data_IF_611632110646
#
_entry.id   IF_611632110646
#
_cell.length_a   1.000
_cell.length_b   1.000
_cell.length_c   1.000
_cell.angle_alpha   90.00
_cell.angle_beta   90.00
_cell.angle_gamma   90.00
#
_symmetry.space_group_name_H-M   'P 1'
#
loop_
_entity.id
_entity.type
_entity.pdbx_description
1 polymer ?
#
# COMPACT_ATOMS: atom_id res chain seq x y z
N UNK A 1 -26.71 21.41 -51.91
CA UNK A 1 -27.90 21.23 -51.26
C UNK A 1 -26.87 20.69 -49.45
N UNK A 2 -26.29 21.35 -49.04
CA UNK A 2 -27.05 22.56 -48.13
C UNK A 2 -27.84 22.44 -46.83
N UNK A 3 -27.12 22.32 -45.63
CA UNK A 3 -28.43 22.40 -44.65
C UNK A 3 -27.18 22.86 -43.31
N UNK A 4 -26.75 24.02 -43.05
CA UNK A 4 -26.79 24.17 -42.09
C UNK A 4 -27.05 23.99 -40.93
N UNK A 5 -26.74 24.10 -39.39
CA UNK A 5 -27.39 24.68 -38.31
C UNK A 5 -26.49 24.62 -37.34
N UNK A 6 -26.46 25.89 -37.78
CA UNK A 6 -25.58 26.81 -36.17
C UNK A 6 -26.59 26.88 -35.20
N UNK A 7 -25.67 27.14 -34.10
CA UNK A 7 -26.57 27.26 -32.60
C UNK A 7 -25.45 27.74 -31.93
N UNK A 8 -24.44 28.95 -31.46
CA UNK A 8 -24.81 29.95 -30.68
C UNK A 8 -24.26 29.74 -28.94
N UNK A 9 -23.47 30.21 -28.98
CA UNK A 9 -22.76 30.81 -27.78
C UNK A 9 -24.00 31.52 -26.93
N UNK A 10 -23.61 31.77 -25.92
CA UNK A 10 -23.48 33.32 -24.97
C UNK A 10 -22.91 32.91 -23.41
N UNK A 11 -21.20 33.53 -24.16
CA UNK A 11 -20.73 34.24 -22.48
C UNK A 11 -21.90 34.93 -21.92
N UNK A 12 -21.51 34.61 -20.64
CA UNK A 12 -21.80 35.50 -19.38
C UNK A 12 -20.40 35.58 -18.23
N UNK A 13 -20.09 37.13 -18.52
CA UNK A 13 -19.86 37.38 -17.04
C UNK A 13 -19.22 37.40 -15.78
N UNK A 14 -17.81 37.36 -15.60
CA UNK A 14 -17.05 38.09 -14.63
C UNK A 14 -18.25 38.58 -13.65
N UNK A 15 -17.68 38.31 -12.00
CA UNK A 15 -17.99 38.74 -11.10
C UNK A 15 -16.40 39.09 -10.25
N UNK A 16 -15.88 40.44 -9.90
CA UNK A 16 -15.06 40.91 -8.90
C UNK A 16 -15.88 40.31 -7.62
N UNK A 17 -15.41 39.92 -6.69
CA UNK A 17 -15.63 40.58 -4.93
C UNK A 17 -14.06 40.67 -4.20
N UNK A 18 -13.17 41.68 -4.09
CA UNK A 18 -13.29 42.50 -3.17
C UNK A 18 -12.70 41.71 -1.70
N UNK A 19 -11.67 42.32 -1.48
CA UNK A 19 -10.77 42.12 -0.30
C UNK A 19 -11.40 43.02 0.48
N UNK A 20 -11.18 42.77 2.14
CA UNK A 20 -10.48 43.52 2.99
C UNK A 20 -9.27 42.71 3.49
N UNK A 21 -8.10 43.14 3.70
CA UNK A 21 -7.59 44.64 4.41
C UNK A 21 -7.79 44.41 6.03
N UNK A 22 -6.38 44.57 6.60
CA UNK A 22 -6.79 45.14 8.66
C UNK A 22 -6.84 44.40 9.44
N UNK A 23 -5.83 43.89 10.12
CA UNK A 23 -5.78 43.16 11.09
C UNK A 23 -3.86 43.46 11.55
N UNK A 24 -3.44 44.91 11.90
CA UNK A 24 -2.05 44.93 12.40
C UNK A 24 -2.73 44.85 14.39
N UNK A 25 -1.81 43.86 15.07
CA UNK A 25 -2.24 43.80 16.49
C UNK A 25 -0.41 44.29 16.77
N UNK A 26 -0.53 45.63 17.31
CA UNK A 26 0.55 46.11 17.76
C UNK A 26 0.53 46.19 19.32
N UNK A 27 1.84 46.18 19.70
CA UNK A 27 2.03 46.13 20.88
C UNK A 27 1.68 45.20 22.03
N UNK A 28 3.32 45.08 22.85
CA UNK A 28 3.64 45.08 23.96
C UNK A 28 5.08 45.06 24.35
N UNK A 29 5.68 46.18 24.95
CA UNK A 29 6.81 46.45 25.17
C UNK A 29 7.69 45.95 26.53
N UNK A 30 8.68 46.06 26.76
CA UNK A 30 9.03 46.06 27.92
C UNK A 30 9.53 44.47 28.92
N UNK A 31 11.04 44.40 29.06
CA UNK A 31 11.75 44.26 30.22
C UNK A 31 12.95 44.69 30.09
N UNK A 32 13.84 45.46 30.02
CA UNK A 32 14.54 45.78 30.55
C UNK A 32 15.18 45.82 31.77
N UNK A 33 16.08 44.75 32.31
CA UNK A 33 17.20 44.94 33.54
C UNK A 33 18.03 43.68 33.37
N UNK A 34 19.23 44.12 32.94
CA UNK A 34 20.28 44.46 33.73
C UNK A 34 20.40 43.59 34.96
N UNK A 35 21.60 42.96 34.74
CA UNK A 35 23.02 43.04 36.12
C UNK A 35 23.85 41.80 35.39
N UNK A 36 24.96 43.02 35.03
CA UNK A 36 26.29 42.44 35.11
C UNK A 36 27.00 40.93 35.24
N UNK A 37 27.86 40.83 34.44
CA UNK A 37 29.46 40.88 35.05
C UNK A 37 29.77 40.02 34.98
N UNK A 38 30.90 39.38 34.45
CA UNK A 38 31.24 38.02 34.65
C UNK A 38 32.56 37.41 33.88
N UNK A 39 33.50 38.32 33.10
CA UNK A 39 34.84 37.94 32.79
C UNK A 39 35.58 37.15 33.14
N UNK A 40 36.86 36.66 32.43
CA UNK A 40 37.71 35.87 32.93
C UNK A 40 38.34 34.78 33.94
N UNK A 41 37.73 33.20 32.94
CA UNK A 41 39.36 32.61 33.31
C UNK A 41 39.68 31.84 32.01
N UNK A 42 40.68 32.36 31.24
CA UNK A 42 42.08 31.65 30.87
C UNK A 42 41.71 29.91 30.24
N UNK A 43 42.12 30.02 28.96
CA UNK A 43 43.26 29.21 28.47
C UNK A 43 43.26 28.01 29.69
N UNK A 44 42.68 26.56 28.35
CA UNK A 44 43.52 25.46 28.84
C UNK A 44 43.45 24.64 27.12
N UNK A 45 44.31 24.76 26.11
CA UNK A 45 44.94 24.06 25.40
C UNK A 45 44.24 22.78 25.53
N UNK A 46 43.68 22.06 24.49
CA UNK A 46 43.04 21.32 24.20
C UNK A 46 42.86 20.46 22.55
N UNK A 47 43.75 20.77 21.71
CA UNK A 47 43.61 20.71 20.19
C UNK A 47 43.83 19.02 20.10
N UNK A 48 42.71 18.47 20.41
CA UNK A 48 42.46 16.94 20.29
C UNK A 48 41.32 17.08 18.66
N UNK A 49 41.77 17.37 17.71
CA UNK A 49 41.31 17.00 16.19
C UNK A 49 40.40 16.34 16.60
N UNK A 50 38.75 16.77 16.24
CA UNK A 50 37.69 16.18 16.25
C UNK A 50 37.96 16.12 14.36
N UNK A 51 38.36 15.07 14.44
CA UNK A 51 37.46 14.29 12.57
C UNK A 51 36.36 14.52 13.11
N UNK A 52 35.74 15.70 12.02
CA UNK A 52 34.62 15.71 11.41
C UNK A 52 34.27 14.27 10.63
N UNK A 53 33.47 13.66 11.64
CA UNK A 53 32.92 12.41 10.78
C UNK A 53 32.27 12.77 9.61
N UNK A 54 32.07 12.70 8.51
CA UNK A 54 31.28 13.01 7.80
C UNK A 54 30.14 11.96 8.22
N UNK A 55 28.91 12.79 8.12
CA UNK A 55 27.46 12.43 8.20
C UNK A 55 27.07 11.11 8.39
N UNK A 56 27.30 10.59 9.40
CA UNK A 56 26.20 9.46 9.63
C UNK A 56 24.56 9.50 8.96
N UNK A 57 24.82 9.76 7.59
CA UNK A 57 23.32 9.34 7.01
C UNK A 57 23.16 7.65 7.06
N UNK A 58 23.20 6.97 7.85
CA UNK A 58 23.18 5.55 7.82
C UNK A 58 21.84 5.19 8.33
N UNK A 59 20.97 5.55 7.79
CA UNK A 59 19.38 5.66 7.69
C UNK A 59 18.45 5.35 6.41
N UNK A 60 19.36 4.07 6.14
CA UNK A 60 18.73 3.95 4.55
C UNK A 60 18.95 4.32 3.68
N UNK A 61 21.07 3.77 3.31
CA UNK A 61 21.06 3.08 2.04
C UNK A 61 19.54 2.48 1.40
N UNK A 62 18.98 2.82 1.04
CA UNK A 62 18.03 2.24 0.05
C UNK A 62 18.85 1.30 -0.94
N UNK A 63 19.62 0.44 -1.06
CA UNK A 63 20.09 -0.26 -2.11
C UNK A 63 19.03 -0.87 -3.19
N UNK A 64 19.23 0.18 -4.08
CA UNK A 64 17.83 0.11 -5.01
C UNK A 64 18.14 -1.21 -5.92
N UNK A 65 19.53 -1.52 -5.73
CA UNK A 65 20.23 -2.81 -6.04
C UNK A 65 19.15 -4.05 -6.05
N UNK A 66 18.84 -4.11 -5.23
CA UNK A 66 17.99 -5.38 -4.57
C UNK A 66 16.42 -5.62 -5.24
N UNK A 67 16.31 -4.33 -5.68
CA UNK A 67 14.83 -4.47 -6.48
C UNK A 67 15.25 -4.42 -7.76
N UNK A 68 16.60 -4.16 -8.64
CA UNK A 68 16.64 -4.79 -10.31
C UNK A 68 15.82 -5.19 -10.66
N UNK A 69 15.37 -4.79 -11.32
CA UNK A 69 14.08 -5.77 -12.73
C UNK A 69 14.52 -5.63 -13.73
N UNK A 70 14.37 -7.28 -14.41
CA UNK A 70 15.18 -7.08 -15.48
C UNK A 70 14.47 -6.29 -16.92
N UNK A 71 15.15 -5.48 -17.89
CA UNK A 71 14.72 -4.27 -18.24
C UNK A 71 14.14 -2.90 -18.16
N UNK A 72 14.07 -2.61 -16.27
CA UNK A 72 13.59 -1.28 -16.31
C UNK A 72 14.43 -0.64 -15.56
N UNK A 73 14.68 0.39 -15.71
CA UNK A 73 16.21 1.08 -15.28
C UNK A 73 15.82 1.83 -13.59
N UNK A 74 16.64 1.94 -13.07
CA UNK A 74 16.46 2.62 -11.86
C UNK A 74 15.95 3.71 -11.75
N UNK A 75 15.99 4.48 -12.18
CA UNK A 75 15.25 5.72 -12.42
C UNK A 75 13.69 5.84 -12.52
N UNK A 76 13.14 4.36 -13.12
CA UNK A 76 12.13 4.56 -13.89
C UNK A 76 10.78 4.60 -12.38
N UNK A 77 11.67 3.99 -11.68
CA UNK A 77 10.53 3.89 -10.08
C UNK A 77 11.56 4.77 -8.96
N UNK A 78 11.89 5.86 -9.26
CA UNK A 78 11.80 7.26 -8.76
C UNK A 78 11.31 8.17 -9.45
N UNK A 79 10.25 8.16 -9.88
CA UNK A 79 9.08 8.88 -10.42
C UNK A 79 9.37 10.79 -10.37
N UNK A 80 9.74 11.46 -11.54
CA UNK A 80 9.80 12.88 -10.59
C UNK A 80 8.36 13.15 -9.99
N UNK A 81 8.12 14.10 -8.76
CA UNK A 81 7.41 14.35 -8.08
C UNK A 81 5.96 14.92 -8.86
N UNK A 82 6.19 15.08 -10.16
CA UNK A 82 5.52 15.82 -10.75
C UNK A 82 3.99 14.49 -11.42
N UNK A 83 5.24 13.42 -11.46
CA UNK A 83 4.33 12.04 -11.86
C UNK A 83 3.95 10.94 -10.95
N UNK A 84 3.94 11.71 -9.89
CA UNK A 84 3.24 10.75 -8.79
C UNK A 84 1.72 10.80 -8.13
N UNK A 85 0.81 9.98 -8.56
CA UNK A 85 -0.54 9.80 -9.04
C UNK A 85 -0.89 10.23 -7.34
N UNK A 86 -2.05 10.76 -6.98
CA UNK A 86 -2.35 11.44 -5.95
C UNK A 86 -2.86 10.30 -4.92
N UNK A 87 -2.34 9.95 -3.72
CA UNK A 87 -2.86 8.84 -2.98
C UNK A 87 -4.34 8.81 -2.76
N UNK A 88 -4.96 7.33 -3.13
CA UNK A 88 -6.76 7.29 -3.07
C UNK A 88 -7.25 7.59 -4.36
N UNK A 89 -6.46 7.76 -5.27
CA UNK A 89 -6.39 7.81 -7.00
C UNK A 89 -6.90 6.35 -7.31
N UNK A 90 -8.14 6.23 -7.97
CA UNK A 90 -8.61 4.80 -8.85
C UNK A 90 -7.91 4.70 -10.33
N UNK A 91 -6.86 3.44 -10.07
CA UNK A 91 -6.52 3.05 -11.56
C UNK A 91 -7.97 2.23 -12.42
N UNK A 92 -8.79 2.57 -13.25
CA UNK A 92 -9.91 2.02 -13.59
C UNK A 92 -9.16 0.93 -15.31
N UNK A 93 -9.63 -0.31 -14.95
CA UNK A 93 -9.48 -0.93 -16.33
C UNK A 93 -8.20 -0.93 -16.62
N UNK A 94 -6.76 -0.27 -16.46
CA UNK A 94 -5.54 -0.49 -17.24
C UNK A 94 -5.07 -1.70 -17.59
N UNK A 95 -4.46 -2.11 -18.94
CA UNK A 95 -3.48 -2.42 -19.42
C UNK A 95 -2.16 -2.94 -18.64
N UNK A 96 -1.67 -3.62 -18.46
CA UNK A 96 -0.14 -4.10 -18.12
C UNK A 96 -0.18 -5.07 -17.89
N UNK A 97 1.68 -5.29 -17.63
CA UNK A 97 2.00 -6.44 -17.69
C UNK A 97 2.58 -6.50 -15.81
N UNK A 98 2.48 -7.71 -14.83
CA UNK A 98 3.23 -8.03 -13.53
C UNK A 98 4.04 -8.87 -13.84
N UNK A 99 5.64 -7.53 -13.50
CA UNK A 99 7.02 -7.83 -13.28
C UNK A 99 7.88 -8.32 -12.24
N UNK A 100 7.74 -9.56 -11.68
CA UNK A 100 8.85 -9.65 -10.42
C UNK A 100 9.64 -9.07 -10.31
N UNK A 101 10.27 -8.61 -9.22
CA UNK A 101 11.50 -8.35 -8.54
C UNK A 101 12.45 -8.94 -7.65
N UNK A 102 13.91 -9.21 -8.02
CA UNK A 102 14.72 -10.00 -7.55
C UNK A 102 14.50 -9.48 -5.86
N UNK A 103 13.91 -8.45 -5.12
CA UNK A 103 13.83 -8.49 -4.07
C UNK A 103 12.43 -9.52 -3.56
N UNK A 104 11.44 -9.86 -4.45
CA UNK A 104 10.79 -10.94 -3.70
C UNK A 104 9.15 -9.64 -4.14
N UNK A 105 9.39 -8.26 -3.95
CA UNK A 105 7.89 -7.52 -4.57
C UNK A 105 7.61 -7.63 -6.04
N UNK A 106 6.63 -6.97 -6.42
CA UNK A 106 5.86 -7.34 -7.73
C UNK A 106 5.67 -5.92 -8.37
N UNK A 107 6.05 -5.39 -9.43
CA UNK A 107 5.82 -4.35 -10.15
C UNK A 107 4.86 -3.94 -11.26
N UNK A 108 3.71 -3.37 -11.43
CA UNK A 108 2.53 -3.33 -12.37
C UNK A 108 3.53 -2.21 -13.51
N UNK A 109 3.59 -2.65 -14.99
CA UNK A 109 4.35 -1.89 -15.83
C UNK A 109 2.99 -2.05 -16.64
N UNK A 110 2.41 -0.21 -16.60
CA UNK A 110 1.13 -0.30 -17.15
C UNK A 110 1.74 -0.20 -19.33
N UNK A 111 0.55 -0.57 -19.83
CA UNK A 111 0.70 -0.50 -21.68
C UNK A 111 0.71 0.87 -21.65
N UNK A 112 0.61 1.71 -22.96
CA UNK A 112 0.59 2.86 -23.08
C UNK A 112 -1.02 2.72 -23.87
N UNK A 113 -1.43 3.96 -23.48
CA UNK A 113 -3.18 4.16 -23.78
C UNK A 113 -3.29 4.33 -25.37
N UNK A 114 -4.69 4.69 -25.69
CA UNK A 114 -4.95 5.44 -26.95
C UNK A 114 -3.85 6.78 -27.62
N UNK A 115 -3.83 7.43 -26.26
CA UNK A 115 -2.83 8.07 -26.47
C UNK A 115 -1.24 8.61 -26.47
N UNK A 116 -0.97 7.50 -26.18
CA UNK A 116 0.56 7.12 -26.02
C UNK A 116 0.34 7.52 -24.69
N UNK A 117 -0.01 7.38 -23.94
CA UNK A 117 0.14 7.67 -22.50
C UNK A 117 -0.02 6.49 -21.31
N UNK A 118 1.61 6.12 -20.88
CA UNK A 118 1.86 5.44 -19.78
C UNK A 118 1.81 5.74 -18.66
N UNK A 119 1.39 5.72 -17.23
CA UNK A 119 0.90 5.42 -16.24
C UNK A 119 2.51 5.26 -15.51
N UNK A 120 3.57 5.96 -15.00
CA UNK A 120 5.04 5.25 -14.63
C UNK A 120 4.69 3.67 -14.25
N UNK A 121 5.50 3.35 -13.53
CA UNK A 121 5.42 1.94 -13.19
C UNK A 121 4.90 1.83 -11.86
N UNK A 122 4.16 1.18 -11.35
CA UNK A 122 3.90 0.67 -9.75
C UNK A 122 4.34 -0.35 -8.51
N UNK A 123 4.67 0.16 -7.68
CA UNK A 123 4.95 -1.43 -6.86
C UNK A 123 3.59 -1.76 -6.11
N UNK A 124 3.84 -3.44 -6.79
CA UNK A 124 2.04 -3.97 -5.96
C UNK A 124 2.08 -4.16 -4.58
N UNK A 125 1.21 -3.75 -4.03
CA UNK A 125 1.16 -3.89 -2.39
C UNK A 125 0.76 -5.75 -2.44
N UNK A 126 1.28 -5.95 -1.38
CA UNK A 126 1.18 -7.51 -0.92
C UNK A 126 -1.06 -8.11 -0.36
N UNK A 127 -1.55 -8.36 -1.14
CA UNK A 127 -2.52 -9.13 -0.87
C UNK A 127 -3.61 -10.02 -1.75
N UNK A 128 -4.09 -10.74 -1.58
CA UNK A 128 -4.92 -11.51 -2.03
C UNK A 128 -4.82 -11.88 -3.64
N UNK A 129 -5.30 -10.56 -3.94
CA UNK A 129 -5.91 -10.26 -5.69
C UNK A 129 -4.20 -10.45 -6.22
N UNK A 130 -2.82 -10.35 -5.43
CA UNK A 130 -1.80 -10.12 -5.85
C UNK A 130 -1.07 -11.44 -6.54
N UNK A 131 -1.58 -12.43 -5.08
CA UNK A 131 -1.23 -13.52 -4.86
C UNK A 131 -1.77 -14.61 -6.20
N UNK A 132 -3.58 -14.54 -6.29
CA UNK A 132 -4.09 -15.02 -7.51
C UNK A 132 -3.48 -14.25 -8.66
N UNK A 133 -2.93 -13.15 -9.36
CA UNK A 133 -2.46 -12.67 -10.16
C UNK A 133 -0.91 -13.77 -10.34
N UNK A 134 -0.37 -13.89 -9.47
CA UNK A 134 0.97 -15.01 -9.34
C UNK A 134 0.88 -16.17 -10.01
N UNK A 135 -0.40 -17.01 -9.20
CA UNK A 135 -0.91 -18.04 -9.95
C UNK A 135 -1.04 -18.01 -11.22
N UNK A 136 -1.94 -17.46 -11.90
CA UNK A 136 -1.82 -16.77 -13.28
C UNK A 136 -0.56 -17.14 -13.98
N UNK A 137 0.40 -16.04 -13.35
CA UNK A 137 1.60 -16.59 -14.28
C UNK A 137 2.15 -17.50 -14.15
N UNK A 138 2.27 -18.15 -12.40
CA UNK A 138 2.92 -19.54 -12.59
C UNK A 138 1.83 -20.69 -13.74
N UNK A 139 0.97 -20.49 -13.82
CA UNK A 139 0.42 -21.85 -14.68
C UNK A 139 0.68 -21.51 -16.15
N UNK A 140 0.65 -19.84 -16.62
CA UNK A 140 1.53 -19.76 -17.83
C UNK A 140 2.45 -19.46 -18.45
N UNK A 141 3.34 -20.18 -19.84
CA UNK A 141 4.89 -20.23 -20.16
C UNK A 141 4.62 -18.93 -20.81
N UNK A 142 4.01 -18.01 -20.96
CA UNK A 142 3.50 -16.98 -21.97
C UNK A 142 3.60 -15.47 -21.06
N UNK A 143 3.62 -14.70 -21.49
CA UNK A 143 3.49 -13.18 -20.96
C UNK A 143 2.14 -12.96 -21.11
N UNK A 144 1.45 -12.39 -19.89
CA UNK A 144 0.62 -12.65 -19.26
C UNK A 144 0.18 -10.96 -18.96
N UNK A 145 -1.18 -10.30 -19.94
CA UNK A 145 -1.44 -8.99 -20.15
C UNK A 145 -2.52 -8.89 -19.27
N UNK A 146 -2.90 -8.27 -18.06
CA UNK A 146 -3.75 -8.03 -17.17
C UNK A 146 -4.57 -6.45 -17.69
N UNK A 147 -5.51 -6.62 -17.29
CA UNK A 147 -6.56 -5.39 -16.70
C UNK A 147 -6.66 -5.55 -15.23
N UNK A 148 -6.23 -4.50 -14.87
CA UNK A 148 -6.39 -4.10 -13.49
C UNK A 148 -7.19 -3.10 -13.03
N UNK A 149 -7.96 -3.17 -11.82
CA UNK A 149 -8.38 -1.95 -11.25
C UNK A 149 -8.12 -2.54 -9.95
N UNK A 150 -7.62 -0.96 -9.09
CA UNK A 150 -6.87 -0.66 -8.12
C UNK A 150 -6.43 0.59 -7.51
N UNK A 151 -6.22 0.86 -6.34
CA UNK A 151 -6.42 1.69 -5.42
C UNK A 151 -4.73 2.33 -5.59
N UNK A 152 -4.34 3.43 -5.81
CA UNK A 152 -3.27 3.90 -5.63
C UNK A 152 -2.80 4.81 -4.47
N UNK A 153 -1.63 4.37 -3.63
CA UNK A 153 -1.33 4.89 -2.20
C UNK A 153 0.37 5.55 -2.76
N UNK A 154 0.82 6.48 -1.89
CA UNK A 154 1.85 7.02 -1.77
C UNK A 154 2.89 6.33 -0.72
N UNK A 155 3.96 6.43 -0.46
CA UNK A 155 4.92 6.39 -0.06
C UNK A 155 6.22 6.42 0.09
N UNK A 156 6.64 7.60 0.39
CA UNK A 156 8.75 7.68 0.58
C UNK A 156 8.60 7.92 -0.89
N UNK A 157 7.93 8.89 -1.69
CA UNK A 157 7.82 9.26 -2.64
C UNK A 157 7.42 8.14 -4.38
N UNK A 158 7.12 7.37 -3.84
CA UNK A 158 6.50 6.11 -4.61
C UNK A 158 4.96 5.90 -4.83
N UNK A 159 4.43 5.42 -6.05
CA UNK A 159 3.27 4.83 -5.87
C UNK A 159 3.18 3.51 -5.87
N UNK A 160 2.58 2.94 -5.05
CA UNK A 160 2.47 1.39 -4.82
C UNK A 160 0.91 1.15 -5.12
N UNK A 161 0.17 0.47 -5.74
CA UNK A 161 -0.84 -0.49 -6.19
C UNK A 161 -1.21 -1.36 -5.54
N UNK A 162 -2.38 -1.39 -4.69
CA UNK A 162 -3.58 -2.01 -3.93
C UNK A 162 -4.53 -2.67 -4.85
N UNK A 163 -4.58 -4.01 -5.41
CA UNK A 163 -5.38 -4.46 -6.58
C UNK A 163 -6.75 -4.62 -5.90
N UNK A 164 -7.53 -4.00 -6.67
CA UNK A 164 -9.19 -4.53 -6.01
C UNK A 164 -10.15 -6.31 -7.44
N UNK A 165 -9.53 -5.19 -8.03
CA UNK A 165 -10.09 -6.33 -9.38
C UNK A 165 -8.76 -6.68 -10.56
N UNK A 166 -8.93 -7.72 -11.06
CA UNK A 166 -8.20 -7.68 -11.81
C UNK A 166 -9.07 -8.98 -13.44
N UNK A 167 -8.47 -8.88 -14.36
CA UNK A 167 -8.86 -9.62 -15.61
C UNK A 167 -7.82 -9.76 -16.31
N UNK A 168 -7.40 -11.52 -16.83
CA UNK A 168 -6.33 -11.56 -17.83
C UNK A 168 -6.95 -11.15 -19.48
N UNK A 169 -6.31 -11.06 -20.23
CA UNK A 169 -6.34 -10.26 -21.37
C UNK A 169 -5.53 -12.02 -22.04
N UNK A 170 -6.14 -12.56 -22.14
CA UNK A 170 -5.57 -13.88 -22.61
C UNK A 170 -5.16 -13.81 -24.52
N UNK A 171 -4.38 -14.12 -25.04
CA UNK A 171 -3.72 -13.50 -25.83
C UNK A 171 -4.00 -15.15 -26.58
N UNK A 172 -5.88 -14.94 -27.35
CA UNK A 172 -6.88 -16.11 -28.13
C UNK A 172 -5.81 -16.72 -29.22
N UNK A 173 -4.39 -16.79 -29.37
CA UNK A 173 -3.93 -16.84 -30.50
C UNK A 173 -4.13 -18.42 -30.92
N UNK A 174 -3.73 -19.06 -29.97
CA UNK A 174 -3.50 -20.46 -30.13
C UNK A 174 -4.71 -21.57 -30.30
N UNK A 175 -5.86 -21.33 -29.85
CA UNK A 175 -7.06 -21.89 -29.47
C UNK A 175 -8.05 -22.56 -30.67
N UNK A 176 -8.18 -20.97 -31.38
CA UNK A 176 -8.99 -21.13 -32.45
C UNK A 176 -8.35 -21.78 -34.07
N UNK A 177 -6.93 -22.41 -33.73
CA UNK A 177 -6.12 -23.31 -34.61
C UNK A 177 -7.18 -25.11 -34.41
N UNK A 178 -6.99 -25.23 -32.93
CA UNK A 178 -7.37 -26.72 -32.51
C UNK A 178 -8.90 -26.90 -32.25
N UNK A 179 -9.49 -25.37 -32.45
CA UNK A 179 -11.04 -25.44 -31.94
C UNK A 179 -11.55 -25.87 -33.28
N UNK A 180 -10.98 -25.54 -34.52
CA UNK A 180 -11.55 -25.68 -35.77
C UNK A 180 -11.49 -26.69 -36.32
N UNK A 181 -10.46 -27.71 -35.55
CA UNK A 181 -10.01 -29.26 -35.82
C UNK A 181 -11.05 -30.21 -35.24
N UNK A 182 -11.59 -29.83 -34.17
CA UNK A 182 -12.54 -30.73 -32.85
C UNK A 182 -13.67 -30.49 -33.37
N UNK A 183 -14.42 -29.12 -33.36
CA UNK A 183 -15.78 -28.88 -33.99
C UNK A 183 -16.35 -30.15 -35.11
N UNK A 184 -15.47 -30.92 -35.60
CA UNK A 184 -15.99 -31.65 -36.63
C UNK A 184 -16.55 -32.54 -36.31
N UNK A 185 -16.50 -33.16 -35.23
CA UNK A 185 -16.49 -34.88 -34.38
C UNK A 185 -17.69 -35.21 -33.18
N UNK A 186 -18.90 -33.63 -32.89
CA UNK A 186 -19.70 -33.81 -32.10
C UNK A 186 -20.93 -33.63 -32.30
N UNK A 187 -21.31 -34.90 -33.43
CA UNK A 187 -22.79 -34.96 -33.75
C UNK A 187 -23.12 -36.12 -33.51
N UNK A 188 -23.91 -36.25 -32.79
CA UNK A 188 -24.53 -37.58 -32.08
C UNK A 188 -23.83 -37.60 -30.99
N UNK A 189 -24.58 -37.67 -29.72
CA UNK A 189 -26.26 -37.67 -29.58
C UNK A 189 -26.75 -38.32 -28.06
N UNK A 190 -27.68 -37.56 -27.82
CA UNK A 190 -28.60 -38.34 -26.53
C UNK A 190 -27.89 -39.12 -25.12
N UNK A 191 -27.19 -37.78 -24.12
CA UNK A 191 -26.98 -38.34 -22.96
C UNK A 191 -26.76 -37.00 -21.87
N UNK A 192 -28.20 -36.09 -22.10
CA UNK A 192 -28.69 -34.77 -21.42
C UNK A 192 -28.78 -35.59 -19.93
N UNK A 193 -28.88 -36.70 -19.40
CA UNK A 193 -28.95 -37.46 -18.34
C UNK A 193 -27.73 -37.63 -17.73
N UNK A 194 -26.86 -37.90 -18.69
CA UNK A 194 -25.46 -38.32 -17.86
C UNK A 194 -24.92 -37.25 -17.43
N UNK A 195 -25.06 -35.40 -18.04
CA UNK A 195 -24.43 -34.33 -18.35
C UNK A 195 -24.93 -33.99 -16.80
N UNK A 196 -26.32 -33.97 -16.44
CA UNK A 196 -26.46 -33.47 -14.85
C UNK A 196 -26.02 -34.35 -13.42
N UNK A 197 -26.03 -35.32 -13.62
CA UNK A 197 -25.55 -36.31 -13.35
C UNK A 197 -23.95 -36.07 -12.82
N UNK A 198 -22.90 -35.73 -13.76
CA UNK A 198 -21.48 -35.02 -13.62
C UNK A 198 -21.64 -33.92 -12.87
N UNK A 199 -22.80 -33.10 -13.45
CA UNK A 199 -22.67 -31.31 -12.85
C UNK A 199 -22.81 -31.75 -11.49
N UNK A 200 -23.76 -32.26 -11.07
CA UNK A 200 -24.14 -32.86 -9.92
C UNK A 200 -23.05 -33.04 -8.45
N UNK A 201 -22.49 -34.28 -9.44
CA UNK A 201 -21.34 -34.83 -8.89
C UNK A 201 -20.03 -33.82 -8.62
N UNK A 202 -19.96 -32.98 -9.21
CA UNK A 202 -18.79 -31.52 -9.69
C UNK A 202 -19.07 -30.35 -8.06
N UNK A 203 -20.72 -30.13 -8.09
CA UNK A 203 -20.97 -29.44 -7.19
C UNK A 203 -20.43 -29.52 -5.73
N UNK A 204 -21.14 -31.50 -5.69
CA UNK A 204 -20.55 -31.85 -4.43
C UNK A 204 -19.41 -31.87 -3.58
N UNK A 205 -18.32 -32.04 -4.67
CA UNK A 205 -16.97 -32.08 -4.81
C UNK A 205 -16.45 -30.86 -4.20
N UNK A 206 -16.86 -29.47 -5.13
CA UNK A 206 -16.20 -28.40 -4.83
C UNK A 206 -16.82 -27.49 -3.47
N UNK A 207 -18.21 -28.00 -2.77
CA UNK A 207 -18.61 -27.77 -1.63
C UNK A 207 -17.69 -28.33 -0.49
N UNK A 208 -17.52 -29.43 -0.78
CA UNK A 208 -16.81 -30.45 0.31
C UNK A 208 -14.90 -30.26 -0.01
N UNK A 209 -14.48 -29.50 -1.23
CA UNK A 209 -13.30 -28.87 -0.89
C UNK A 209 -13.19 -27.23 -0.10
N UNK A 210 -14.80 -26.58 -0.39
CA UNK A 210 -14.56 -25.16 0.04
C UNK A 210 -14.85 -25.02 1.76
N UNK A 211 -15.51 -26.39 2.35
CA UNK A 211 -15.37 -27.11 3.89
C UNK A 211 -13.97 -27.37 4.62
N UNK A 212 -13.27 -27.52 3.87
CA UNK A 212 -11.57 -27.96 3.83
C UNK A 212 -10.55 -26.85 4.64
N UNK A 213 -10.89 -25.51 3.93
CA UNK A 213 -10.18 -24.70 3.82
C UNK A 213 -10.41 -23.39 5.14
N UNK A 214 -11.23 -23.62 5.80
CA UNK A 214 -12.08 -22.60 6.63
C UNK A 214 -10.85 -22.57 8.20
N UNK A 215 -10.11 -23.46 9.11
CA UNK A 215 -9.21 -23.44 9.83
C UNK A 215 -7.71 -23.50 10.02
N UNK A 216 -7.02 -22.75 9.11
CA UNK A 216 -5.75 -22.11 10.09
C UNK A 216 -6.06 -21.03 10.57
N UNK A 217 -5.90 -21.89 12.15
CA UNK A 217 -6.42 -20.76 13.22
C UNK A 217 -4.94 -20.05 13.54
N UNK A 218 -5.14 -18.71 13.29
CA UNK A 218 -3.83 -17.49 13.76
C UNK A 218 -3.66 -16.39 12.70
N UNK A 219 -4.52 -15.97 11.54
CA UNK A 219 -4.20 -15.54 10.85
C UNK A 219 -5.61 -14.55 10.45
N UNK A 220 -5.47 -13.53 10.46
CA UNK A 220 -6.73 -12.02 10.15
C UNK A 220 -7.30 -12.62 8.93
N UNK A 221 -8.29 -12.32 8.79
CA UNK A 221 -9.27 -12.65 7.31
C UNK A 221 -9.04 -11.36 6.57
N UNK A 222 -8.52 -11.45 5.04
CA UNK A 222 -8.70 -10.84 4.10
C UNK A 222 -9.89 -9.70 3.90
N UNK A 223 -9.45 -8.85 3.90
CA UNK A 223 -10.86 -7.84 4.26
C UNK A 223 -11.24 -7.34 6.11
N UNK A 224 -10.67 -8.00 6.57
CA UNK A 224 -10.74 -7.47 8.25
C UNK A 224 -10.29 -6.50 8.95
N UNK A 225 -11.67 -5.56 9.20
CA UNK A 225 -11.21 -3.98 9.73
C UNK A 225 -10.87 -4.19 11.36
N UNK A 226 -9.64 -3.77 11.27
CA UNK A 226 -9.60 -3.49 12.61
C UNK A 226 -9.69 -1.81 12.85
N UNK A 227 -10.63 -1.50 13.85
CA UNK A 227 -10.99 -0.62 14.41
C UNK A 227 -10.51 -0.39 15.77
N UNK A 228 -9.49 0.75 15.92
CA UNK A 228 -9.07 1.87 17.09
C UNK A 228 -7.92 0.64 18.23
N UNK A 229 -7.38 -0.51 17.25
CA UNK A 229 -6.93 -1.24 18.19
C UNK A 229 -5.17 -0.74 18.67
N UNK A 230 -5.62 -0.68 20.61
CA UNK A 230 -4.15 -0.09 20.81
C UNK A 230 -2.32 -0.93 20.62
N UNK A 231 -1.89 -0.36 20.31
CA UNK A 231 -0.61 -1.59 20.20
C UNK A 231 0.91 -0.33 19.92
N UNK A 232 2.14 -1.43 19.39
CA UNK A 232 3.56 -0.97 19.81
C UNK A 232 4.13 -0.90 17.98
N UNK A 233 4.18 0.09 17.35
CA UNK A 233 4.90 -0.18 16.07
C UNK A 233 6.16 -0.33 16.09
N UNK A 234 7.02 -1.41 15.69
CA UNK A 234 8.48 -1.79 15.85
C UNK A 234 8.78 -1.64 14.83
N UNK A 235 9.85 -1.75 14.31
CA UNK A 235 11.47 -2.32 12.94
C UNK A 235 10.95 -3.74 12.92
N UNK A 236 10.71 -4.55 11.87
CA UNK A 236 10.90 -5.84 11.39
C UNK A 236 12.45 -5.90 10.98
N UNK A 237 12.51 -7.24 10.95
CA UNK A 237 14.13 -8.05 10.66
C UNK A 237 14.54 -7.51 8.99
N UNK A 238 12.93 -7.36 8.79
CA UNK A 238 13.21 -7.19 6.92
C UNK A 238 12.94 -6.02 6.70
N UNK A 239 12.92 -5.41 7.66
CA UNK A 239 13.27 -3.11 7.11
C UNK A 239 12.07 -3.10 7.11
N UNK A 240 10.54 -3.38 7.14
CA UNK A 240 9.60 -3.17 7.51
C UNK A 240 9.14 -2.48 8.86
N UNK A 241 7.77 -2.28 9.04
CA UNK A 241 7.41 -1.80 10.12
C UNK A 241 6.37 -3.16 10.51
N UNK A 242 6.13 -3.09 11.84
CA UNK A 242 5.25 -3.99 12.02
C UNK A 242 4.29 -3.49 13.06
N UNK A 243 3.01 -3.81 13.21
CA UNK A 243 2.27 -3.25 14.09
C UNK A 243 1.82 -4.79 15.22
N UNK A 244 2.01 -4.73 16.75
CA UNK A 244 2.17 -5.66 17.78
C UNK A 244 0.90 -5.19 18.37
N UNK A 245 -0.49 -5.46 18.30
CA UNK A 245 -1.41 -5.09 18.88
C UNK A 245 -0.92 -5.38 20.34
N UNK A 246 -1.52 -4.55 21.27
CA UNK A 246 -1.54 -4.89 22.84
C UNK A 246 -2.98 -5.54 23.49
N UNK A 247 -2.48 -6.27 23.23
CA UNK A 247 -4.07 -7.13 23.87
C UNK A 247 -4.17 -6.84 25.58
N UNK A 248 -4.96 -5.81 25.62
CA UNK A 248 -5.59 -5.74 26.90
C UNK A 248 -6.36 -7.35 27.57
N UNK A 249 -5.17 -7.09 28.82
CA UNK A 249 -5.28 -8.58 29.31
C UNK A 249 -6.71 -9.10 30.14
N UNK A 250 -7.81 -7.70 30.09
CA UNK A 250 -8.98 -7.46 30.44
C UNK A 250 -10.23 -8.32 29.05
N UNK A 251 -9.30 -8.54 28.08
CA UNK A 251 -10.12 -8.78 27.00
C UNK A 251 -10.43 -10.49 27.04
N UNK A 252 -9.64 -11.22 27.49
CA UNK A 252 -9.84 -11.94 27.42
C UNK A 252 -10.93 -13.66 28.03
N UNK A 253 -11.91 -12.81 27.36
CA UNK A 253 -13.12 -13.54 27.66
C UNK A 253 -12.86 -15.11 26.94
N UNK A 254 -13.39 -16.49 27.22
CA UNK A 254 -13.18 -17.40 27.50
C UNK A 254 -13.21 -18.21 25.42
N UNK A 255 -13.24 -16.99 24.91
CA UNK A 255 -13.41 -17.09 23.22
C UNK A 255 -11.85 -16.07 22.60
N UNK A 256 -11.31 -15.58 23.29
CA UNK A 256 -10.04 -14.69 22.65
C UNK A 256 -9.28 -15.64 22.00
N UNK A 257 -8.98 -15.50 20.92
CA UNK A 257 -8.33 -16.85 19.62
C UNK A 257 -7.14 -16.23 19.68
N UNK A 258 -6.38 -17.36 20.44
CA UNK A 258 -4.68 -17.32 20.20
C UNK A 258 -3.89 -17.06 19.15
N UNK A 259 -4.19 -16.22 18.11
CA UNK A 259 -3.52 -15.66 16.85
C UNK A 259 -4.37 -13.92 16.98
N UNK A 260 -5.19 -13.68 17.73
CA UNK A 260 -5.08 -11.67 17.54
C UNK A 260 -3.97 -11.09 17.67
N UNK A 261 -2.84 -11.55 18.62
CA UNK A 261 -1.42 -10.84 18.95
C UNK A 261 -0.41 -11.30 18.10
N UNK A 262 -0.80 -12.16 16.59
CA UNK A 262 -0.01 -11.91 15.45
C UNK A 262 0.44 -10.99 15.25
N UNK A 263 1.91 -10.37 14.69
CA UNK A 263 2.06 -9.07 14.51
C UNK A 263 1.87 -8.62 12.81
N UNK A 264 1.45 -7.35 12.53
CA UNK A 264 0.99 -6.77 11.12
C UNK A 264 1.87 -6.50 11.13
N UNK A 265 2.41 -6.66 9.68
CA UNK A 265 3.33 -5.65 8.66
C UNK A 265 2.15 -4.84 8.37
N UNK A 266 2.68 -3.71 8.35
CA UNK A 266 2.13 -2.47 7.91
C UNK A 266 2.60 -2.01 6.33
N UNK A 267 1.38 -2.05 5.56
CA UNK A 267 1.49 -1.20 4.38
C UNK A 267 2.17 -0.42 3.85
N UNK A 268 2.50 0.37 2.84
CA UNK A 268 3.40 1.17 2.28
C UNK A 268 1.65 2.41 1.72
N UNK A 269 1.77 3.07 2.92
CA UNK A 269 0.95 4.44 2.31
C UNK A 269 1.28 5.61 3.26
N UNK A 270 0.51 6.83 3.12
CA UNK A 270 1.50 8.17 3.25
C UNK A 270 1.01 8.12 5.24
N UNK A 271 -0.37 7.49 5.59
CA UNK A 271 -0.45 7.43 6.93
C UNK A 271 1.08 6.49 7.70
N UNK A 272 1.41 5.32 6.87
CA UNK A 272 2.65 4.79 7.77
C UNK A 272 4.17 6.23 7.72
N UNK A 273 3.90 6.80 6.47
CA UNK A 273 5.23 7.32 6.42
C UNK A 273 5.52 8.62 7.34
N UNK A 274 3.59 9.40 7.53
CA UNK A 274 3.25 10.08 8.83
C UNK A 274 3.62 9.36 10.23
N UNK A 275 3.15 8.07 10.69
CA UNK A 275 3.57 7.23 11.66
C UNK A 275 5.25 7.65 11.99
N UNK A 276 6.16 7.25 11.11
CA UNK A 276 7.34 7.16 10.85
C UNK A 276 7.93 8.49 11.38
N UNK A 277 7.25 9.67 10.49
CA UNK A 277 7.86 10.99 11.01
C UNK A 277 7.47 11.25 12.09
N UNK A 278 6.55 10.51 13.37
CA UNK A 278 6.38 10.82 14.53
C UNK A 278 6.94 10.16 15.70
N UNK A 279 7.45 9.01 15.03
CA UNK A 279 8.51 8.38 16.06
C UNK A 279 9.86 8.66 15.83
N UNK A 280 10.72 9.60 14.69
CA UNK A 280 11.76 9.45 14.06
C UNK A 280 12.52 8.37 13.96
N UNK A 281 13.43 8.93 14.20
CA UNK A 281 15.33 7.64 14.13
C UNK A 281 15.20 6.99 15.51
N UNK A 282 14.02 6.88 16.29
CA UNK A 282 14.09 6.11 17.75
C UNK A 282 13.75 4.64 17.49
N UNK A 283 14.57 4.16 17.88
CA UNK A 283 14.51 2.53 17.56
C UNK A 283 13.76 1.89 18.69
N UNK A 284 13.02 2.77 19.60
CA UNK A 284 12.27 2.12 20.37
C UNK A 284 10.34 1.85 19.75
N UNK A 285 9.93 2.30 18.70
CA UNK A 285 8.98 2.30 17.72
C UNK A 285 8.08 3.66 18.94
N UNK A 286 7.14 3.35 18.55
CA UNK A 286 5.65 4.00 19.46
C UNK A 286 4.70 3.77 19.95
N UNK A 287 3.65 3.90 20.67
CA UNK A 287 2.03 3.43 21.02
C UNK A 287 1.67 4.06 20.10
N UNK A 288 0.41 2.95 19.50
CA UNK A 288 -0.09 3.95 18.66
C UNK A 288 -1.99 3.19 18.64
N UNK A 289 -3.01 4.08 18.45
CA UNK A 289 -4.08 3.53 18.48
C UNK A 289 -4.52 3.16 17.09
N UNK A 290 -4.60 2.44 15.78
CA UNK A 290 -4.35 1.71 14.87
C UNK A 290 -6.04 2.04 14.09
N UNK A 291 -6.36 2.05 13.05
CA UNK A 291 -8.15 1.37 12.67
C UNK A 291 -7.38 1.17 10.78
N UNK A 292 -7.76 0.53 10.38
CA UNK A 292 -7.64 -0.54 9.24
C UNK A 292 -7.65 -1.60 8.40
N UNK A 293 -7.73 -1.48 6.98
CA UNK A 293 -7.92 -2.64 6.73
C UNK A 293 -6.57 -3.91 6.69
N UNK A 294 -7.15 -5.09 6.81
CA UNK A 294 -5.79 -6.43 7.42
C UNK A 294 -6.03 -7.26 5.72
N UNK A 295 -4.99 -7.35 5.13
CA UNK A 295 -4.99 -8.14 3.66
C UNK A 295 -3.96 -8.88 4.07
N UNK A 296 -4.59 -10.41 3.41
CA UNK A 296 -3.40 -11.88 3.66
C UNK A 296 -3.00 -12.01 2.43
N UNK A 297 -1.34 -12.32 2.50
CA UNK A 297 -0.52 -12.34 1.39
C UNK A 297 0.85 -13.01 1.91
N UNK A 298 0.62 -14.51 1.11
CA UNK A 298 1.84 -15.41 1.55
C UNK A 298 2.15 -16.17 2.64
N UNK A 299 0.79 -16.56 3.59
CA UNK A 299 0.69 -16.37 4.72
C UNK A 299 1.33 -15.36 5.92
N UNK A 300 1.15 -14.68 5.23
CA UNK A 300 1.17 -13.36 6.10
C UNK A 300 0.26 -12.34 6.62
N UNK A 301 -0.36 -11.65 7.46
CA UNK A 301 -1.15 -10.41 7.46
C UNK A 301 -0.64 -9.06 7.84
N UNK A 302 -0.97 -8.07 6.86
CA UNK A 302 -0.50 -7.48 6.29
C UNK A 302 -1.84 -5.99 6.61
N UNK A 303 -1.52 -4.94 7.41
CA UNK A 303 -2.12 -3.91 7.47
C UNK A 303 -2.36 -2.56 7.12
N UNK A 304 -3.09 -1.75 5.94
CA UNK A 304 -3.37 -0.87 5.47
C UNK A 304 -4.07 -0.43 6.30
N UNK A 305 -3.01 1.23 7.16
CA UNK A 305 -3.79 2.13 8.02
C UNK A 305 -5.00 3.22 7.57
N UNK A 306 -5.96 3.01 7.90
CA UNK A 306 -6.76 4.40 7.35
C UNK A 306 -7.07 5.06 8.85
N UNK A 307 -6.61 5.10 9.74
CA UNK A 307 -6.72 6.23 10.74
C UNK A 307 -5.18 5.81 11.64
N UNK A 308 -4.82 6.46 12.64
CA UNK A 308 -4.03 6.50 13.75
C UNK A 308 -4.14 7.49 14.86
N UNK A 309 -3.68 7.37 15.67
CA UNK A 309 -3.44 8.36 16.61
C UNK A 309 -2.55 7.87 18.07
N UNK A 310 -1.68 8.89 17.83
CA UNK A 310 -0.47 8.76 19.06
C UNK A 310 -0.80 8.62 20.20
N UNK A 311 -0.38 7.60 20.96
CA UNK A 311 -0.72 7.79 22.80
C UNK A 311 0.42 7.91 23.19
N UNK A 312 0.62 9.18 23.95
CA UNK A 312 1.57 9.53 24.64
C UNK A 312 2.17 9.52 26.15
N UNK A 313 3.25 8.79 26.04
CA UNK A 313 3.64 8.03 27.71
C UNK A 313 2.84 8.40 28.88
N UNK A 314 2.76 10.05 28.98
CA UNK A 314 1.90 11.05 29.79
C UNK A 314 0.25 10.51 30.09
N UNK A 315 -0.11 10.09 29.39
CA UNK A 315 -1.59 9.33 29.33
C UNK A 315 -2.04 7.91 30.22
N UNK A 316 -1.00 7.08 30.15
CA UNK A 316 -0.72 5.73 31.10
C UNK A 316 -0.49 6.02 32.46
N UNK A 317 -0.05 6.92 32.73
CA UNK A 317 0.56 7.27 34.05
C UNK A 317 -0.68 7.21 34.97
N UNK A 318 -2.27 6.97 34.54
CA UNK A 318 -2.83 6.61 35.60
C UNK A 318 -3.26 4.99 36.24
N UNK A 319 -2.73 5.27 37.42
CA UNK A 319 -3.04 3.52 38.43
C UNK A 319 -1.99 3.01 38.52
N UNK A 320 -0.66 3.49 38.32
CA UNK A 320 0.45 2.82 38.86
C UNK A 320 0.58 3.57 40.26
N UNK A 321 -0.18 3.37 41.26
CA UNK A 321 -0.39 4.23 42.45
C UNK A 321 -0.59 3.88 44.05
N UNK A 322 0.31 3.02 44.50
CA UNK A 322 0.07 2.46 45.95
C UNK A 322 -0.61 1.54 46.41
#
# INVERSE_FOLDING_TARGET
MDRARTLASPLLFLALLVSPALGQGAADTTSEEEILDGAERADRVGRGALEVRPDGTTGMGEDLSDWAIPALAVPDFRPRASDLIREGAVVNQRQGRLVGSTGGGHVFVFDEDENGFAPAPMIVMPSVRLMEMERVLSTRDSVVTFLITGEVFVYKGRNYLNPERFSTLAIEQEKQDEAAAQQTQVRGGDDVEGLIDSLRAQAEHEEAQASRGTARRGFARDGELIVSKLGRMRRSTLGGWEFVPENDADDMGPGARAGDDAPLTLLPCRLLESMEQHIGDTDRGGVFVLSGTVHAYAGESYLLPTMYRLVRETETGLASGR
#
